data_IF_153381565491
#
_entry.id   IF_153381565491
#
_cell.length_a   1.000
_cell.length_b   1.000
_cell.length_c   1.000
_cell.angle_alpha   90.00
_cell.angle_beta   90.00
_cell.angle_gamma   90.00
#
_symmetry.space_group_name_H-M   'P 1'
#
loop_
_entity.id
_entity.type
_entity.pdbx_description
1 polymer ?
#
# COMPACT_ATOMS: atom_id res chain seq x y z
N UNK A 1 39.62 -13.33 48.64
CA UNK A 1 38.92 -13.27 48.00
C UNK A 1 37.99 -14.91 47.91
N UNK A 2 37.04 -14.47 46.65
CA UNK A 2 36.13 -15.55 47.59
C UNK A 2 36.43 -16.98 46.38
N UNK A 3 36.30 -18.02 46.78
CA UNK A 3 35.97 -19.22 45.62
C UNK A 3 34.64 -19.56 45.46
N UNK A 4 34.53 -20.01 44.07
CA UNK A 4 33.34 -20.48 43.44
C UNK A 4 32.58 -21.30 44.80
N UNK A 5 33.13 -22.22 45.33
CA UNK A 5 32.52 -22.92 46.14
C UNK A 5 32.00 -21.79 47.26
N UNK A 6 32.77 -21.04 47.95
CA UNK A 6 32.27 -20.72 48.92
C UNK A 6 31.04 -19.69 48.17
N UNK A 7 31.15 -19.43 47.57
CA UNK A 7 29.78 -18.57 46.68
C UNK A 7 28.87 -19.25 46.61
N UNK A 8 28.66 -20.39 46.08
CA UNK A 8 27.82 -21.64 45.90
C UNK A 8 26.72 -21.72 47.47
N UNK A 9 27.98 -22.33 48.69
CA UNK A 9 27.53 -22.19 50.37
C UNK A 9 27.02 -21.09 50.81
N UNK A 10 26.86 -20.13 50.41
CA UNK A 10 26.24 -18.91 50.61
C UNK A 10 24.72 -19.15 51.39
N UNK A 11 24.28 -18.92 52.49
CA UNK A 11 23.02 -18.60 52.80
C UNK A 11 22.54 -17.46 53.05
N UNK A 12 21.26 -17.05 52.45
CA UNK A 12 20.57 -15.85 53.02
C UNK A 12 20.57 -15.62 54.52
N UNK A 13 20.67 -14.16 54.89
CA UNK A 13 20.90 -13.97 56.34
C UNK A 13 19.52 -12.99 56.68
N UNK A 14 18.94 -12.83 57.72
CA UNK A 14 18.28 -11.60 58.00
C UNK A 14 18.87 -10.40 57.56
N UNK A 15 19.86 -10.14 57.52
CA UNK A 15 20.60 -9.00 57.11
C UNK A 15 20.68 -9.14 55.47
N UNK A 16 20.58 -8.27 54.75
CA UNK A 16 21.97 -8.28 53.23
C UNK A 16 23.20 -8.44 53.90
N UNK A 17 23.88 -8.86 53.67
CA UNK A 17 25.33 -9.22 53.59
C UNK A 17 26.05 -8.85 51.76
N UNK A 18 27.80 -8.37 52.58
CA UNK A 18 28.45 -7.65 51.10
C UNK A 18 29.58 -8.90 51.48
N UNK A 19 30.12 -9.32 50.48
CA UNK A 19 31.42 -10.52 50.77
C UNK A 19 32.12 -9.79 49.97
N UNK A 20 32.82 -9.20 50.41
CA UNK A 20 34.42 -8.93 49.00
C UNK A 20 35.17 -9.71 48.38
N UNK A 21 35.87 -8.97 47.14
CA UNK A 21 36.55 -10.61 46.61
C UNK A 21 37.81 -9.56 46.00
N UNK A 22 37.85 -8.19 46.80
CA UNK A 22 39.31 -7.15 46.28
C UNK A 22 38.96 -6.34 44.99
N UNK A 23 39.42 -5.10 45.49
CA UNK A 23 39.49 -4.18 44.13
C UNK A 23 37.99 -3.61 43.78
N UNK A 24 37.34 -3.69 44.96
CA UNK A 24 35.85 -2.98 45.00
C UNK A 24 35.08 -3.75 44.71
N UNK A 25 35.13 -5.06 44.18
CA UNK A 25 34.37 -6.12 43.66
C UNK A 25 33.87 -7.24 45.31
N UNK A 26 32.73 -6.66 44.94
CA UNK A 26 31.60 -7.78 46.29
C UNK A 26 30.42 -8.78 45.58
N UNK A 27 30.06 -9.82 46.36
CA UNK A 27 28.50 -10.25 46.33
C UNK A 27 28.03 -10.06 47.53
N UNK A 28 26.79 -9.25 47.12
CA UNK A 28 26.06 -9.04 47.59
C UNK A 28 24.81 -9.96 47.70
N UNK A 29 24.40 -10.62 49.01
CA UNK A 29 23.64 -11.32 48.88
C UNK A 29 22.57 -11.26 49.83
N UNK A 30 21.11 -10.96 49.23
CA UNK A 30 19.70 -10.12 49.47
C UNK A 30 19.33 -11.06 50.24
N UNK A 31 18.44 -10.43 51.02
CA UNK A 31 17.55 -11.66 52.26
C UNK A 31 16.74 -12.78 51.38
N UNK A 32 16.31 -12.16 50.10
CA UNK A 32 16.07 -13.54 49.54
C UNK A 32 16.80 -14.36 48.87
N UNK A 33 17.90 -14.09 49.50
CA UNK A 33 18.74 -15.49 48.42
C UNK A 33 19.49 -14.85 47.07
N UNK A 34 19.07 -14.06 46.84
CA UNK A 34 19.42 -13.57 45.82
C UNK A 34 21.04 -13.39 45.56
N UNK A 35 22.09 -13.41 44.49
CA UNK A 35 23.74 -12.80 44.96
C UNK A 35 24.05 -12.11 43.66
N UNK A 36 24.11 -10.96 44.18
CA UNK A 36 24.51 -10.00 42.84
C UNK A 36 25.99 -9.33 42.97
N UNK A 37 26.56 -9.15 41.55
CA UNK A 37 27.87 -8.98 41.71
C UNK A 37 27.63 -7.33 41.33
N UNK A 38 28.53 -6.67 42.34
CA UNK A 38 28.92 -5.37 42.51
C UNK A 38 30.22 -5.09 42.65
N UNK A 39 30.82 -4.05 42.30
CA UNK A 39 31.84 -2.75 42.56
C UNK A 39 31.05 -1.10 43.01
N UNK A 40 32.18 -1.09 44.12
CA UNK A 40 32.17 0.15 44.38
C UNK A 40 33.39 0.75 43.84
N UNK A 41 33.48 2.10 44.18
CA UNK A 41 34.41 2.68 43.47
C UNK A 41 34.47 4.42 43.62
N UNK A 42 35.25 5.26 43.45
CA UNK A 42 35.23 6.97 43.67
C UNK A 42 35.60 7.37 42.29
N UNK A 43 34.47 8.58 42.07
CA UNK A 43 35.24 8.67 40.89
C UNK A 43 34.37 10.22 40.68
N UNK A 44 35.97 11.27 40.10
CA UNK A 44 35.71 12.58 41.10
C UNK A 44 35.00 12.89 42.28
N UNK A 45 35.90 11.85 43.35
CA UNK A 45 35.48 12.06 44.73
C UNK A 45 34.59 11.69 45.31
N UNK A 46 33.39 11.51 44.32
CA UNK A 46 31.84 10.48 44.97
C UNK A 46 32.35 8.87 45.05
N UNK A 47 31.49 8.14 45.95
CA UNK A 47 31.36 6.89 45.80
C UNK A 47 30.04 6.56 45.00
N UNK A 48 30.76 5.62 43.94
CA UNK A 48 29.60 5.27 42.95
C UNK A 48 29.63 3.51 43.10
N UNK A 49 28.31 2.83 42.60
CA UNK A 49 28.28 1.61 42.94
C UNK A 49 27.93 1.23 41.16
N UNK A 50 28.85 -0.22 40.50
CA UNK A 50 28.43 -0.43 39.37
C UNK A 50 27.86 -1.99 39.49
N UNK A 51 26.58 -2.61 39.00
CA UNK A 51 26.23 -3.71 39.23
C UNK A 51 26.49 -4.27 38.15
N UNK A 52 27.27 -6.06 37.85
CA UNK A 52 27.61 -6.56 37.02
C UNK A 52 25.98 -7.55 36.56
N UNK A 53 25.56 -8.11 37.37
CA UNK A 53 24.49 -9.14 37.32
C UNK A 53 24.55 -10.32 38.43
N UNK A 54 23.48 -11.25 38.44
CA UNK A 54 22.95 -12.23 39.35
C UNK A 54 24.52 -13.08 39.71
N UNK A 55 24.60 -13.98 40.24
CA UNK A 55 25.27 -15.44 40.39
C UNK A 55 23.92 -16.00 40.12
N UNK A 56 23.91 -17.21 39.82
CA UNK A 56 25.10 -17.84 38.63
C UNK A 56 25.39 -17.65 36.91
N UNK A 57 24.62 -16.92 36.42
CA UNK A 57 24.55 -16.38 35.12
C UNK A 57 25.82 -15.19 35.29
N UNK A 58 26.35 -14.71 36.29
CA UNK A 58 27.81 -13.85 35.88
C UNK A 58 28.43 -14.89 36.82
N UNK A 59 28.66 -15.67 36.17
CA UNK A 59 30.65 -16.49 36.84
C UNK A 59 31.29 -15.51 37.86
N UNK A 60 31.88 -16.25 38.89
CA UNK A 60 32.89 -15.33 39.44
C UNK A 60 34.25 -14.88 38.43
N UNK A 61 34.73 -15.46 37.63
CA UNK A 61 35.29 -15.15 36.63
C UNK A 61 35.02 -13.98 35.85
N UNK A 62 33.76 -14.07 35.68
CA UNK A 62 32.95 -13.08 34.51
C UNK A 62 32.80 -11.31 35.14
N UNK A 63 32.61 -11.85 36.60
CA UNK A 63 32.55 -10.86 37.61
C UNK A 63 34.50 -10.00 37.95
N UNK A 64 35.25 -10.80 38.26
CA UNK A 64 36.37 -10.27 38.03
C UNK A 64 36.99 -9.78 36.49
N UNK A 65 36.70 -10.15 35.49
CA UNK A 65 36.83 -9.40 34.19
C UNK A 65 36.01 -8.04 33.90
N UNK A 66 34.73 -8.24 34.55
CA UNK A 66 34.30 -6.97 33.92
C UNK A 66 34.86 -6.23 35.31
N UNK A 67 35.27 -6.35 36.52
CA UNK A 67 35.70 -5.72 37.32
C UNK A 67 37.04 -4.75 37.14
N UNK A 68 38.05 -5.90 36.03
CA UNK A 68 39.43 -5.22 35.48
C UNK A 68 38.97 -3.96 34.31
N UNK A 69 37.95 -4.48 33.42
CA UNK A 69 37.09 -3.42 32.27
C UNK A 69 36.76 -1.98 33.02
N UNK A 70 36.15 -2.52 34.15
CA UNK A 70 35.93 -0.84 34.86
C UNK A 70 36.90 0.02 35.29
N UNK A 71 37.91 -1.15 36.15
CA UNK A 71 39.02 -0.11 36.45
C UNK A 71 40.10 0.74 35.61
N UNK A 72 40.33 -0.15 34.14
CA UNK A 72 40.37 0.06 32.90
C UNK A 72 40.19 1.71 32.63
N UNK A 73 38.56 1.60 32.52
CA UNK A 73 38.08 2.79 31.84
C UNK A 73 38.21 4.08 33.31
N UNK A 74 38.21 3.62 34.59
CA UNK A 74 38.54 4.55 35.53
C UNK A 74 40.24 5.21 35.45
N UNK A 75 41.46 4.31 34.74
CA UNK A 75 42.26 4.33 34.84
C UNK A 75 42.25 5.87 33.70
N UNK A 76 41.54 5.52 32.67
CA UNK A 76 41.08 6.42 31.38
C UNK A 76 40.65 7.68 31.54
N UNK A 77 40.22 7.66 33.03
CA UNK A 77 39.17 9.14 33.52
C UNK A 77 37.95 9.33 33.17
N UNK A 78 37.43 7.55 32.88
CA UNK A 78 35.82 7.63 32.21
C UNK A 78 35.33 6.74 33.35
N UNK A 79 34.05 7.57 33.86
CA UNK A 79 33.09 6.59 34.33
C UNK A 79 32.31 5.47 33.83
N UNK A 80 32.80 4.44 34.70
CA UNK A 80 32.12 3.30 33.85
C UNK A 80 30.62 2.95 34.21
N UNK A 81 30.25 3.71 34.86
CA UNK A 81 28.54 3.77 34.99
C UNK A 81 27.89 4.51 33.94
N UNK A 82 28.36 5.55 33.49
CA UNK A 82 28.18 6.76 32.54
C UNK A 82 28.53 5.99 30.89
N UNK A 83 29.77 5.67 31.30
CA UNK A 83 29.90 4.80 29.78
C UNK A 83 28.85 3.31 29.54
N UNK A 84 28.70 2.90 30.26
CA UNK A 84 27.22 2.00 29.97
C UNK A 84 26.38 2.22 29.85
N UNK A 85 25.85 3.53 30.58
CA UNK A 85 24.75 3.88 30.00
C UNK A 85 24.58 4.51 28.51
N UNK A 86 25.76 4.88 28.29
CA UNK A 86 25.92 5.67 26.92
C UNK A 86 26.03 4.78 25.80
N UNK A 87 26.77 3.80 26.36
CA UNK A 87 26.76 2.44 25.48
C UNK A 87 25.18 1.98 24.29
N UNK A 88 24.39 1.65 25.96
CA UNK A 88 23.30 1.19 26.36
C UNK A 88 22.19 1.94 25.29
N UNK A 89 22.39 3.45 25.43
CA UNK A 89 21.15 4.31 24.63
C UNK A 89 22.09 4.64 23.36
N UNK A 90 23.25 4.33 22.68
CA UNK A 90 23.91 4.39 21.65
C UNK A 90 23.53 2.90 20.86
N UNK A 91 23.22 2.01 21.36
CA UNK A 91 22.75 0.65 20.96
C UNK A 91 21.28 0.73 20.87
N UNK A 92 20.13 1.27 21.82
CA UNK A 92 18.95 1.94 21.50
C UNK A 92 18.69 2.61 20.38
N UNK A 93 20.09 3.73 20.14
CA UNK A 93 19.92 5.15 19.08
C UNK A 93 19.83 4.20 17.54
N UNK A 94 20.51 3.38 17.50
CA UNK A 94 21.23 2.62 16.58
C UNK A 94 20.41 1.84 16.14
N UNK A 95 19.32 0.79 17.12
CA UNK A 95 18.73 0.18 16.34
C UNK A 95 17.26 0.87 15.94
N UNK A 96 16.80 1.93 16.95
CA UNK A 96 15.97 2.77 16.42
C UNK A 96 16.40 3.68 15.33
N UNK A 97 17.45 3.66 14.12
CA UNK A 97 17.29 4.45 13.26
C UNK A 97 18.29 3.55 12.52
N UNK A 98 17.65 1.75 12.28
CA UNK A 98 17.77 1.03 11.03
C UNK A 98 16.70 1.31 10.20
N UNK A 99 16.90 0.89 8.70
CA UNK A 99 16.44 1.23 7.41
C UNK A 99 15.00 0.81 7.81
N UNK A 100 14.76 -0.51 8.29
CA UNK A 100 13.20 -0.73 8.63
C UNK A 100 12.54 -0.53 9.92
N UNK A 101 12.96 0.13 11.14
CA UNK A 101 12.66 0.89 12.12
C UNK A 101 11.75 2.11 11.64
N UNK A 102 12.88 2.62 10.67
CA UNK A 102 12.70 4.20 10.06
C UNK A 102 11.70 3.86 9.08
N UNK A 103 11.63 2.83 8.01
CA UNK A 103 10.77 2.58 7.25
C UNK A 103 8.74 2.04 7.97
N UNK A 104 8.99 1.39 8.82
CA UNK A 104 7.93 1.30 9.58
C UNK A 104 7.27 2.73 10.34
N UNK A 105 8.08 3.25 10.99
CA UNK A 105 7.37 4.59 11.79
C UNK A 105 6.82 5.34 10.42
N UNK A 106 7.84 5.40 9.50
CA UNK A 106 6.96 6.54 8.43
C UNK A 106 5.72 6.09 8.21
N UNK A 107 5.65 4.57 7.66
CA UNK A 107 4.59 4.20 7.19
C UNK A 107 3.42 4.11 8.40
N UNK A 108 3.37 3.99 9.64
CA UNK A 108 2.56 4.18 10.50
C UNK A 108 2.09 5.79 10.69
N UNK A 109 3.44 6.64 10.66
CA UNK A 109 2.53 7.95 10.84
C UNK A 109 2.06 8.81 9.48
N UNK A 110 3.18 8.66 8.37
CA UNK A 110 2.90 9.30 7.12
C UNK A 110 1.69 8.83 5.76
N UNK A 111 1.68 7.47 5.90
CA UNK A 111 0.52 7.09 5.29
C UNK A 111 -1.33 6.75 5.68
N UNK A 112 -1.31 7.27 7.15
CA UNK A 112 -2.65 7.28 7.88
C UNK A 112 -3.87 7.38 7.09
N UNK A 113 -3.84 8.55 5.96
CA UNK A 113 -5.00 8.65 5.48
C UNK A 113 -4.96 7.96 4.20
N UNK A 114 -3.94 7.15 3.75
CA UNK A 114 -3.94 6.30 2.23
C UNK A 114 -4.63 5.17 2.45
N UNK A 115 -5.84 4.54 1.53
CA UNK A 115 -6.18 3.75 1.49
C UNK A 115 -5.45 2.26 2.25
N UNK A 116 -6.40 1.44 2.88
CA UNK A 116 -5.58 0.29 3.86
C UNK A 116 -5.05 -0.94 2.27
N UNK A 117 -5.37 -0.86 1.25
CA UNK A 117 -4.38 -1.31 0.20
C UNK A 117 -3.74 -0.62 -0.27
N UNK A 118 -3.75 0.65 -0.40
CA UNK A 118 -1.99 1.48 -0.79
C UNK A 118 -1.13 1.47 0.53
N UNK A 119 -1.73 1.45 1.71
CA UNK A 119 -0.83 1.24 3.08
C UNK A 119 -0.02 0.20 2.84
N UNK A 120 -0.74 -1.32 2.39
CA UNK A 120 -0.26 -2.64 2.22
C UNK A 120 0.41 -2.64 1.23
N UNK A 121 0.38 -2.63 0.27
CA UNK A 121 1.69 -2.36 -1.06
C UNK A 121 2.68 -1.58 -0.77
N UNK A 122 2.80 -0.50 0.08
CA UNK A 122 4.12 0.42 0.28
C UNK A 122 4.81 -0.22 1.15
N UNK A 123 4.02 -0.93 2.20
CA UNK A 123 4.93 -1.81 3.19
C UNK A 123 5.43 -2.98 2.72
N UNK A 124 4.81 -4.23 1.43
CA UNK A 124 4.84 -4.81 1.08
C UNK A 124 5.86 -4.72 0.74
N UNK A 125 5.90 -4.17 -0.40
CA UNK A 125 7.37 -3.25 -1.39
C UNK A 125 8.52 -2.88 -0.97
N UNK A 126 8.78 -2.38 0.14
CA UNK A 126 10.12 -2.61 1.09
C UNK A 126 10.00 -3.89 1.90
N UNK A 127 8.99 -5.14 2.43
CA UNK A 127 9.50 -6.27 3.11
C UNK A 127 9.81 -6.67 1.77
N UNK A 128 9.45 -6.65 0.51
CA UNK A 128 10.01 -8.41 -0.34
C UNK A 128 11.12 -7.68 -1.24
N UNK A 129 11.24 -6.40 -1.44
CA UNK A 129 12.36 -5.48 -2.24
C UNK A 129 13.37 -5.37 -1.80
N UNK A 130 13.14 -4.50 -0.19
CA UNK A 130 14.91 -3.86 0.64
C UNK A 130 14.84 -4.38 1.84
N UNK A 131 14.13 -4.80 2.62
CA UNK A 131 14.51 -5.73 4.00
C UNK A 131 15.18 -6.65 4.15
N UNK A 132 15.20 -7.68 2.74
CA UNK A 132 16.31 -8.61 2.59
C UNK A 132 17.68 -7.94 2.55
N UNK A 133 17.86 -7.35 1.95
CA UNK A 133 19.45 -6.13 1.96
C UNK A 133 19.31 -5.76 3.28
N UNK A 134 18.50 -4.45 3.14
CA UNK A 134 18.61 -3.50 4.00
C UNK A 134 18.12 -3.33 5.45
N UNK A 135 17.61 -4.31 5.95
CA UNK A 135 16.60 -4.35 7.15
C UNK A 135 17.33 -3.66 8.28
N UNK A 136 18.57 -4.07 8.40
CA UNK A 136 19.11 -3.83 9.67
C UNK A 136 20.32 -2.64 9.63
N UNK A 137 20.64 -2.30 8.75
CA UNK A 137 21.46 -1.19 8.01
C UNK A 137 20.86 -0.35 8.38
N UNK A 138 21.70 1.16 9.21
CA UNK A 138 21.73 2.29 9.30
C UNK A 138 20.90 2.81 8.86
N UNK A 139 20.28 3.79 9.00
CA UNK A 139 19.47 4.52 7.52
C UNK A 139 20.44 5.78 7.14
N UNK A 140 21.30 5.85 7.55
CA UNK A 140 22.14 6.76 7.09
C UNK A 140 23.57 6.04 6.73
N UNK A 141 23.58 5.16 6.65
CA UNK A 141 24.86 4.21 6.12
C UNK A 141 24.41 3.71 4.17
N UNK A 142 22.91 3.82 4.64
CA UNK A 142 22.09 3.50 3.13
C UNK A 142 22.86 4.28 2.20
N UNK A 143 23.34 3.84 0.99
CA UNK A 143 23.68 4.40 -0.22
C UNK A 143 22.93 4.32 -1.32
N UNK A 144 23.14 5.28 -2.25
CA UNK A 144 22.82 4.91 -3.80
C UNK A 144 22.77 3.39 -4.20
N UNK A 145 24.16 3.07 -4.11
CA UNK A 145 24.93 2.25 -5.00
C UNK A 145 23.82 0.92 -4.03
N UNK A 146 23.34 0.63 -3.01
CA UNK A 146 22.73 0.00 -2.31
C UNK A 146 21.63 -0.75 -2.67
N UNK A 147 20.59 0.66 -3.20
CA UNK A 147 19.54 0.77 -3.88
C UNK A 147 19.65 0.30 -5.26
N UNK A 148 20.48 0.80 -6.03
CA UNK A 148 21.14 -0.19 -7.17
C UNK A 148 21.05 -1.37 -7.81
N UNK A 149 21.95 -2.10 -6.64
CA UNK A 149 22.44 -2.89 -6.39
C UNK A 149 20.59 -3.48 -6.08
N UNK A 150 19.67 -3.89 -5.72
CA UNK A 150 18.03 -4.24 -5.54
C UNK A 150 17.32 -3.46 -6.67
N UNK A 151 18.43 -2.90 -7.60
CA UNK A 151 16.71 -1.97 -8.89
C UNK A 151 17.39 -2.41 -9.74
N UNK A 152 18.40 -2.70 -10.16
CA UNK A 152 19.30 -3.41 -11.82
C UNK A 152 18.23 -4.54 -12.16
N UNK A 153 18.42 -5.49 -11.22
CA UNK A 153 18.16 -6.99 -11.49
C UNK A 153 16.37 -6.99 -12.13
N UNK A 154 15.42 -6.06 -11.26
CA UNK A 154 14.60 -5.98 -11.57
C UNK A 154 14.14 -5.08 -12.87
N UNK A 155 15.02 -4.60 -13.29
CA UNK A 155 15.07 -3.56 -14.63
C UNK A 155 15.52 -4.63 -15.76
N UNK A 156 16.29 -5.62 -15.14
CA UNK A 156 16.80 -6.47 -16.67
C UNK A 156 15.67 -7.59 -16.47
N UNK A 157 14.76 -7.75 -15.80
CA UNK A 157 13.64 -8.77 -15.67
C UNK A 157 12.48 -8.22 -16.74
N UNK A 158 12.83 -6.64 -17.19
CA UNK A 158 12.02 -5.55 -17.69
C UNK A 158 10.97 -5.22 -16.21
N UNK A 159 11.02 -5.15 -15.32
CA UNK A 159 10.04 -4.62 -14.06
C UNK A 159 10.62 -3.33 -13.50
N UNK A 160 10.84 -2.36 -14.73
CA UNK A 160 11.11 -1.11 -14.75
C UNK A 160 10.24 -0.27 -13.94
N UNK A 161 8.92 -0.60 -14.09
CA UNK A 161 7.77 0.15 -13.03
C UNK A 161 7.79 -0.37 -11.86
N UNK A 162 8.15 -1.40 -11.05
CA UNK A 162 8.58 -2.05 -10.18
C UNK A 162 10.00 -1.26 -9.35
N UNK A 163 10.48 -1.00 -10.33
CA UNK A 163 11.84 -0.37 -9.87
C UNK A 163 11.44 1.43 -9.50
N UNK A 164 11.05 2.16 -10.43
CA UNK A 164 10.42 3.29 -10.25
C UNK A 164 9.65 3.34 -9.33
N UNK A 165 8.75 2.80 -8.84
CA UNK A 165 7.69 2.99 -7.56
C UNK A 165 8.97 2.42 -6.55
N UNK A 166 9.91 1.66 -6.20
CA UNK A 166 10.85 1.47 -5.22
C UNK A 166 11.28 3.07 -5.44
N UNK A 167 12.08 3.74 -6.05
CA UNK A 167 12.96 4.61 -5.93
C UNK A 167 11.80 5.82 -5.32
N UNK A 168 10.15 5.83 -6.04
CA UNK A 168 9.80 6.74 -4.93
C UNK A 168 9.02 6.38 -3.79
N UNK A 169 9.19 5.11 -3.21
CA UNK A 169 8.88 5.30 -1.97
C UNK A 169 9.75 5.63 -1.20
N UNK A 170 11.34 4.94 -1.71
CA UNK A 170 12.70 5.47 -0.94
C UNK A 170 12.27 6.86 -0.92
N UNK A 171 12.43 7.68 -1.89
CA UNK A 171 12.38 9.10 -1.77
C UNK A 171 11.45 9.65 -1.05
N UNK A 172 10.37 9.10 -0.45
CA UNK A 172 9.29 9.45 0.68
C UNK A 172 10.17 9.19 2.30
N UNK A 173 10.29 8.01 2.32
CA UNK A 173 11.02 7.41 3.35
C UNK A 173 12.66 8.42 3.90
N UNK A 174 13.27 8.74 2.83
CA UNK A 174 14.35 9.52 2.75
C UNK A 174 13.70 11.00 3.28
N UNK A 175 13.37 11.46 2.74
CA UNK A 175 12.38 12.65 3.03
C UNK A 175 12.33 13.03 4.51
N UNK A 176 11.19 11.63 4.90
CA UNK A 176 10.85 11.96 6.10
C UNK A 176 12.26 11.89 7.24
N UNK A 177 13.17 11.19 6.54
CA UNK A 177 14.37 10.71 7.84
C UNK A 177 15.28 11.96 7.98
N UNK A 178 15.22 12.77 6.20
CA UNK A 178 15.76 14.12 6.33
C UNK A 178 15.26 15.29 7.41
N UNK A 179 13.72 15.35 7.25
CA UNK A 179 13.10 15.90 7.71
C UNK A 179 12.93 15.77 9.71
N UNK A 180 13.50 14.76 10.37
CA UNK A 180 13.55 13.60 11.37
C UNK A 180 15.27 13.94 12.15
N UNK A 181 16.30 14.32 11.39
CA UNK A 181 17.09 14.42 11.07
C UNK A 181 18.31 13.28 11.63
N UNK A 182 17.81 12.33 10.90
CA UNK A 182 18.58 11.00 10.47
C UNK A 182 19.39 11.14 9.54
N UNK A 183 19.26 11.64 8.76
CA UNK A 183 19.74 11.64 7.63
C UNK A 183 19.94 13.23 6.71
N UNK A 184 20.97 13.52 6.06
CA UNK A 184 21.13 14.57 5.83
C UNK A 184 20.64 15.05 4.11
N UNK A 185 20.58 13.95 3.47
CA UNK A 185 20.36 14.08 2.50
C UNK A 185 19.36 12.93 2.16
N UNK A 186 18.40 12.96 0.71
CA UNK A 186 17.59 12.20 0.11
C UNK A 186 18.39 11.54 -0.66
N UNK A 187 19.08 10.38 -0.50
CA UNK A 187 19.67 9.69 -1.53
C UNK A 187 18.65 9.11 -2.39
N UNK A 188 17.45 8.90 -2.61
CA UNK A 188 16.90 8.34 -3.81
C UNK A 188 16.66 9.14 -5.06
N UNK A 189 16.70 10.40 -4.37
CA UNK A 189 17.09 12.10 -5.73
C UNK A 189 17.99 11.80 -6.21
N UNK A 190 19.23 11.07 -6.35
CA UNK A 190 20.34 11.00 -7.08
C UNK A 190 19.79 9.63 -8.12
N UNK A 191 19.24 8.92 -7.95
CA UNK A 191 18.62 7.65 -8.52
C UNK A 191 18.17 8.03 -9.87
N UNK A 192 17.70 9.10 -10.35
CA UNK A 192 16.46 9.94 -11.10
C UNK A 192 17.67 9.84 -12.47
N UNK A 193 17.13 8.93 -13.49
CA UNK A 193 17.49 8.62 -14.87
C UNK A 193 18.39 7.29 -14.44
N UNK A 194 18.53 6.74 -13.45
CA UNK A 194 19.56 5.67 -12.95
C UNK A 194 18.96 4.26 -13.42
N UNK A 195 17.48 4.39 -13.95
CA UNK A 195 16.93 3.01 -14.66
C UNK A 195 16.09 3.35 -15.42
N UNK A 196 16.38 2.58 -16.55
CA UNK A 196 15.49 3.31 -17.61
C UNK A 196 13.91 3.82 -17.67
N UNK A 197 13.64 4.47 -18.23
CA UNK A 197 12.40 5.16 -18.89
C UNK A 197 11.43 4.02 -18.69
N UNK A 198 10.11 3.50 -17.72
CA UNK A 198 8.88 2.48 -18.26
C UNK A 198 8.10 3.65 -19.15
N UNK A 199 8.11 3.23 -20.20
CA UNK A 199 7.00 3.52 -21.67
C UNK A 199 5.68 2.95 -21.26
N UNK A 200 5.05 3.55 -20.41
CA UNK A 200 3.77 3.21 -20.00
C UNK A 200 2.79 2.94 -21.19
N UNK A 201 2.41 1.70 -21.45
CA UNK A 201 1.77 1.20 -22.73
C UNK A 201 0.28 2.26 -22.47
N UNK A 202 -0.88 2.42 -23.29
CA UNK A 202 -1.86 2.64 -23.15
C UNK A 202 -2.56 1.57 -22.83
N UNK A 203 -3.96 1.52 -22.22
CA UNK A 203 -4.83 0.33 -22.39
C UNK A 203 -5.60 0.03 -23.21
N UNK A 204 -5.61 -1.27 -23.79
CA UNK A 204 -6.29 -1.87 -24.98
C UNK A 204 -7.46 -1.20 -25.32
N UNK A 205 -8.04 -0.76 -25.85
CA UNK A 205 -9.03 -0.47 -26.58
C UNK A 205 -9.47 -0.64 -27.70
N UNK A 206 -10.91 -0.48 -28.19
CA UNK A 206 -11.25 -1.20 -29.35
C UNK A 206 -12.05 0.16 -29.91
N UNK A 207 -11.28 0.93 -31.04
CA UNK A 207 -12.53 1.87 -31.48
C UNK A 207 -12.90 1.88 -32.77
N UNK A 208 -12.54 0.88 -33.54
CA UNK A 208 -13.03 0.85 -34.85
C UNK A 208 -14.28 0.52 -34.47
N UNK A 209 -15.53 0.91 -35.62
CA UNK A 209 -17.45 0.58 -35.23
C UNK A 209 -17.04 -0.84 -35.73
N UNK A 210 -16.76 -1.48 -36.78
CA UNK A 210 -16.95 -2.97 -36.96
C UNK A 210 -16.76 -3.91 -35.93
N UNK A 211 -15.32 -3.53 -35.17
CA UNK A 211 -14.72 -4.73 -33.82
C UNK A 211 -15.58 -4.01 -33.13
N UNK A 212 -15.94 -2.86 -33.11
CA UNK A 212 -17.22 -2.38 -31.40
C UNK A 212 -18.02 -3.27 -31.86
N UNK A 213 -19.04 -3.44 -33.05
CA UNK A 213 -20.45 -3.93 -33.18
C UNK A 213 -19.88 -5.66 -32.82
N UNK A 214 -19.11 -6.31 -33.50
CA UNK A 214 -18.44 -7.58 -32.63
C UNK A 214 -18.09 -8.07 -31.76
N UNK A 215 -17.53 -6.90 -31.16
CA UNK A 215 -17.91 -6.99 -29.34
C UNK A 215 -18.97 -6.98 -28.65
N UNK A 216 -19.43 -5.87 -29.32
CA UNK A 216 -21.05 -5.87 -28.28
C UNK A 216 -22.16 -7.40 -28.42
N UNK A 217 -22.21 -7.94 -29.66
CA UNK A 217 -22.46 -9.15 -30.13
C UNK A 217 -21.94 -10.21 -29.08
N UNK A 218 -20.82 -9.98 -29.03
CA UNK A 218 -20.15 -11.57 -28.34
C UNK A 218 -20.61 -11.30 -26.66
N UNK A 219 -20.60 -9.70 -26.41
CA UNK A 219 -20.81 -9.74 -25.07
C UNK A 219 -22.44 -10.14 -24.68
N UNK A 220 -23.27 -9.40 -25.82
CA UNK A 220 -25.44 -10.53 -25.88
C UNK A 220 -24.71 -11.61 -25.76
N UNK A 221 -24.15 -12.54 -26.02
CA UNK A 221 -24.28 -13.92 -26.27
C UNK A 221 -23.33 -14.52 -25.19
N UNK A 222 -22.76 -13.79 -24.35
CA UNK A 222 -21.84 -14.76 -23.31
C UNK A 222 -22.63 -15.46 -22.75
N UNK A 223 -22.54 -16.67 -22.95
CA UNK A 223 -23.06 -18.08 -22.08
C UNK A 223 -22.58 -18.62 -20.78
N UNK A 224 -21.83 -17.29 -19.97
CA UNK A 224 -21.35 -17.60 -18.66
C UNK A 224 -23.08 -17.28 -17.56
N UNK A 225 -22.66 -16.94 -16.72
CA UNK A 225 -23.37 -16.31 -15.20
C UNK A 225 -24.29 -15.03 -15.79
N UNK A 226 -25.43 -15.41 -15.77
CA UNK A 226 -26.33 -14.01 -16.18
C UNK A 226 -26.02 -12.84 -15.43
N UNK A 227 -26.13 -12.37 -14.63
CA UNK A 227 -25.30 -11.77 -13.94
C UNK A 227 -23.83 -10.76 -14.22
N UNK A 228 -23.19 -12.21 -15.04
CA UNK A 228 -21.82 -11.34 -15.43
C UNK A 228 -22.06 -10.61 -16.35
N UNK A 229 -23.17 -11.32 -17.39
CA UNK A 229 -23.46 -11.21 -18.80
C UNK A 229 -24.25 -9.58 -19.12
N UNK A 230 -25.13 -9.56 -17.83
CA UNK A 230 -25.47 -8.18 -17.57
C UNK A 230 -24.52 -7.17 -17.23
N UNK A 231 -23.89 -7.53 -16.47
CA UNK A 231 -22.39 -6.40 -16.28
C UNK A 231 -21.22 -6.25 -17.37
N UNK A 232 -21.40 -7.23 -18.10
CA UNK A 232 -20.61 -6.79 -19.50
C UNK A 232 -21.17 -5.86 -20.50
N UNK A 233 -22.68 -6.15 -20.50
CA UNK A 233 -23.72 -5.48 -21.55
C UNK A 233 -23.43 -4.01 -20.96
N UNK A 234 -23.13 -3.56 -19.50
CA UNK A 234 -23.45 -2.10 -18.92
C UNK A 234 -22.62 -1.49 -19.10
N UNK A 235 -21.15 -2.37 -19.21
CA UNK A 235 -19.74 -1.54 -19.35
C UNK A 235 -19.84 -0.85 -20.51
N UNK A 236 -19.99 -0.98 -21.97
CA UNK A 236 -20.40 -0.33 -22.74
C UNK A 236 -21.35 1.37 -22.81
N UNK A 237 -22.09 0.78 -21.96
CA UNK A 237 -23.34 1.45 -21.96
C UNK A 237 -23.12 2.85 -20.88
N UNK A 238 -22.58 2.65 -19.67
CA UNK A 238 -22.04 3.09 -18.78
C UNK A 238 -20.99 4.04 -18.52
N UNK A 239 -19.57 3.14 -19.10
CA UNK A 239 -18.48 3.04 -19.08
C UNK A 239 -17.59 3.70 -17.75
N UNK A 240 -18.56 3.34 -16.49
CA UNK A 240 -17.87 3.61 -15.23
C UNK A 240 -16.41 2.51 -15.01
N UNK A 241 -15.50 3.17 -13.86
CA UNK A 241 -14.56 2.53 -13.30
C UNK A 241 -15.29 0.75 -13.00
N UNK A 242 -14.59 -0.46 -13.31
CA UNK A 242 -14.74 -1.25 -13.46
C UNK A 242 -15.70 -1.85 -11.66
N UNK A 243 -14.68 -1.15 -10.86
CA UNK A 243 -15.02 -1.43 -9.07
C UNK A 243 -16.27 -0.55 -8.66
N UNK A 244 -16.58 0.25 -9.67
CA UNK A 244 -17.46 1.30 -9.36
C UNK A 244 -19.37 0.57 -9.59
N UNK A 245 -18.56 -0.15 -10.81
CA UNK A 245 -20.23 -0.79 -11.47
C UNK A 245 -20.18 -2.53 -10.74
N UNK A 246 -19.45 -3.12 -10.30
CA UNK A 246 -19.04 -4.40 -9.82
C UNK A 246 -19.89 -4.25 -8.27
N UNK A 247 -19.26 -3.37 -7.50
CA UNK A 247 -19.86 -2.86 -6.18
C UNK A 247 -20.87 -2.41 -5.99
N UNK A 248 -22.09 -2.06 -7.08
CA UNK A 248 -22.73 -1.35 -7.41
C UNK A 248 -24.28 -2.15 -6.32
N UNK A 249 -24.89 -0.94 -5.52
CA UNK A 249 -26.38 -1.60 -4.61
C UNK A 249 -27.29 -1.17 -5.11
N UNK A 250 -28.57 -1.99 -4.91
CA UNK A 250 -30.00 -1.36 -5.73
C UNK A 250 -30.53 0.44 -5.30
N UNK A 251 -29.93 -0.06 -4.11
CA UNK A 251 -30.24 1.16 -2.92
C UNK A 251 -30.11 2.52 -3.95
N UNK A 252 -28.65 2.74 -4.91
CA UNK A 252 -28.39 3.61 -5.74
C UNK A 252 -28.61 3.81 -6.79
N UNK A 253 -29.58 2.84 -7.64
CA UNK A 253 -30.39 3.42 -9.12
C UNK A 253 -31.96 4.02 -8.55
N UNK A 254 -31.97 5.06 -9.39
CA UNK A 254 -33.73 5.71 -9.20
C UNK A 254 -34.04 4.96 -11.16
N UNK A 255 -34.46 4.03 -11.22
CA UNK A 255 -34.90 3.38 -12.85
C UNK A 255 -35.59 4.68 -13.09
N UNK A 256 -36.55 5.25 -11.99
CA UNK A 256 -37.65 6.23 -12.83
C UNK A 256 -37.07 7.75 -13.31
N UNK A 257 -36.18 8.27 -12.77
CA UNK A 257 -35.25 9.53 -13.06
C UNK A 257 -34.29 9.34 -13.83
N UNK A 258 -33.66 8.03 -14.36
CA UNK A 258 -33.27 6.92 -15.35
C UNK A 258 -31.70 7.98 -14.27
N UNK A 259 -31.10 7.22 -13.57
CA UNK A 259 -30.01 8.03 -12.77
C UNK A 259 -29.43 6.92 -11.63
N UNK A 260 -28.26 6.92 -11.56
CA UNK A 260 -27.15 5.93 -10.70
C UNK A 260 -26.50 6.97 -9.72
N UNK A 261 -26.71 6.90 -8.69
CA UNK A 261 -25.95 8.08 -7.50
C UNK A 261 -24.92 6.88 -7.01
N UNK A 262 -23.63 7.03 -7.48
CA UNK A 262 -22.49 6.55 -6.30
C UNK A 262 -22.41 7.58 -5.36
N UNK A 263 -22.31 6.83 -4.04
CA UNK A 263 -21.92 7.42 -2.94
C UNK A 263 -20.43 7.91 -3.04
N UNK A 264 -20.02 8.80 -2.30
CA UNK A 264 -18.75 9.72 -2.03
C UNK A 264 -17.50 8.67 -1.56
N UNK A 265 -18.27 7.52 -1.31
CA UNK A 265 -17.09 6.76 -0.02
C UNK A 265 -16.85 5.45 -1.08
N UNK A 266 -17.63 5.34 -2.12
CA UNK A 266 -16.81 4.58 -3.04
C UNK A 266 -16.10 4.99 -4.28
N UNK A 267 -16.43 6.20 -4.62
CA UNK A 267 -15.57 6.95 -5.47
C UNK A 267 -14.19 7.23 -5.16
N UNK A 268 -12.97 7.30 -5.76
CA UNK A 268 -11.70 7.22 -5.85
C UNK A 268 -11.24 8.55 -5.37
N UNK A 269 -12.38 9.72 -5.99
CA UNK A 269 -11.63 11.23 -5.54
C UNK A 269 -12.75 11.47 -4.24
N UNK A 270 -13.70 10.78 -3.62
CA UNK A 270 -14.29 10.95 -2.43
C UNK A 270 -15.65 12.49 -2.65
N UNK A 271 -16.02 11.96 -3.69
CA UNK A 271 -16.84 13.34 -4.12
C UNK A 271 -18.25 12.66 -4.56
N UNK A 272 -19.39 12.55 -4.59
CA UNK A 272 -20.59 11.58 -5.24
C UNK A 272 -20.51 11.92 -6.35
N UNK A 273 -21.13 10.70 -7.48
CA UNK A 273 -21.63 11.35 -9.23
C UNK A 273 -22.37 10.49 -9.19
N UNK A 274 -22.84 11.41 -10.15
CA UNK A 274 -24.54 10.83 -10.78
C UNK A 274 -24.42 10.48 -12.34
N UNK A 275 -24.55 9.52 -12.15
CA UNK A 275 -24.45 8.50 -13.77
C UNK A 275 -25.97 8.30 -14.34
N UNK A 276 -25.76 9.42 -15.54
CA UNK A 276 -27.08 9.25 -15.76
C UNK A 276 -27.22 7.57 -16.96
N UNK A 277 -28.67 6.99 -16.72
CA UNK A 277 -29.12 5.99 -17.59
C UNK A 277 -29.79 5.85 -19.02
N UNK A 278 -29.20 5.71 -20.21
CA UNK A 278 -29.85 4.99 -21.20
C UNK A 278 -31.54 4.05 -21.38
N UNK A 279 -32.28 4.05 -21.75
CA UNK A 279 -33.17 3.65 -22.32
C UNK A 279 -32.88 1.97 -22.16
N UNK A 280 -31.44 1.61 -22.70
CA UNK A 280 -30.99 0.45 -23.15
C UNK A 280 -30.22 0.11 -21.69
N UNK A 281 -29.59 1.17 -21.01
CA UNK A 281 -29.19 0.77 -19.74
C UNK A 281 -30.01 -0.10 -18.56
N UNK A 282 -31.37 0.79 -18.88
CA UNK A 282 -32.89 0.73 -17.57
C UNK A 282 -33.06 -0.72 -18.25
N UNK A 283 -32.91 -1.37 -19.52
CA UNK A 283 -33.71 -2.43 -19.75
C UNK A 283 -33.14 -3.85 -19.27
N UNK A 284 -31.55 -3.21 -19.35
CA UNK A 284 -30.80 -4.68 -18.74
C UNK A 284 -30.63 -4.42 -17.24
N UNK A 285 -30.71 -3.20 -16.43
CA UNK A 285 -30.99 -2.99 -15.01
C UNK A 285 -32.85 -3.63 -14.50
N UNK A 286 -32.92 -3.49 -15.09
CA UNK A 286 -34.77 -4.19 -15.09
C UNK A 286 -34.90 -5.81 -15.47
N UNK A 287 -34.07 -6.55 -16.01
CA UNK A 287 -33.76 -7.77 -16.07
C UNK A 287 -33.21 -8.42 -15.15
N UNK A 288 -32.26 -7.55 -14.71
CA UNK A 288 -31.37 -8.01 -13.49
C UNK A 288 -32.00 -7.64 -12.36
N UNK A 289 -32.87 -6.67 -12.38
CA UNK A 289 -33.49 -6.82 -10.87
C UNK A 289 -34.77 -8.02 -10.25
N UNK A 290 -35.16 -8.26 -11.21
CA UNK A 290 -35.56 -9.31 -11.26
C UNK A 290 -35.17 -10.75 -10.72
N UNK A 291 -34.06 -10.62 -11.11
CA UNK A 291 -33.09 -11.78 -10.40
C UNK A 291 -32.25 -11.05 -9.05
N UNK A 292 -31.94 -10.34 -8.95
CA UNK A 292 -31.04 -9.55 -7.80
C UNK A 292 -31.98 -8.45 -7.01
N UNK A 293 -32.99 -8.32 -7.95
CA UNK A 293 -33.36 -7.17 -6.91
C UNK A 293 -34.02 -7.13 -5.54
N UNK A 294 -34.24 -8.49 -4.76
CA UNK A 294 -34.21 -8.15 -3.48
C UNK A 294 -33.07 -8.27 -2.53
N UNK A 295 -31.78 -8.38 -3.06
CA UNK A 295 -30.62 -7.94 -2.58
C UNK A 295 -30.27 -6.96 -2.49
N UNK A 296 -28.96 -7.14 -1.55
CA UNK A 296 -28.04 -5.02 -1.80
C UNK A 296 -27.39 -4.72 -2.94
N UNK A 297 -26.94 -5.72 -3.85
CA UNK A 297 -25.91 -5.86 -4.62
C UNK A 297 -26.55 -6.33 -6.07
N UNK A 298 -26.48 -5.43 -7.03
CA UNK A 298 -26.54 -5.74 -8.42
C UNK A 298 -25.98 -6.92 -8.76
N UNK A 299 -24.54 -7.05 -8.45
CA UNK A 299 -23.99 -8.79 -9.07
C UNK A 299 -23.54 -9.55 -7.61
N UNK A 300 -24.39 -9.87 -7.26
CA UNK A 300 -23.77 -10.53 -5.70
C UNK A 300 -23.16 -11.84 -6.09
N UNK A 301 -21.92 -12.58 -5.46
CA UNK A 301 -21.10 -13.36 -5.23
C UNK A 301 -21.71 -14.68 -5.36
N UNK A 302 -21.36 -15.62 -5.99
CA UNK A 302 -22.45 -17.30 -6.26
C UNK A 302 -22.41 -17.71 -4.77
N UNK A 303 -20.76 -17.11 -3.78
CA UNK A 303 -20.32 -17.75 -2.68
C UNK A 303 -21.02 -17.17 -1.45
N UNK A 304 -21.61 -15.82 -1.78
CA UNK A 304 -22.39 -15.22 -0.69
C UNK A 304 -22.75 -14.15 -1.40
N UNK A 305 -24.02 -14.15 -1.11
CA UNK A 305 -25.37 -13.44 -1.83
C UNK A 305 -24.58 -11.36 -0.98
N UNK A 306 -24.20 -11.75 0.23
CA UNK A 306 -24.00 -10.69 1.13
C UNK A 306 -21.92 -9.93 0.09
N UNK A 307 -21.78 -10.73 -0.74
CA UNK A 307 -20.70 -9.35 -1.09
C UNK A 307 -20.69 -9.88 -2.82
N UNK A 308 -20.55 -8.83 -3.62
CA UNK A 308 -20.17 -9.14 -5.10
C UNK A 308 -19.36 -9.72 -5.44
N UNK A 309 -19.59 -10.01 -6.86
CA UNK A 309 -18.20 -10.47 -8.16
C UNK A 309 -17.27 -9.97 -7.69
N UNK A 310 -16.13 -10.38 -7.69
CA UNK A 310 -14.61 -10.12 -7.64
C UNK A 310 -14.66 -8.99 -8.77
N UNK A 311 -14.22 -8.18 -8.60
CA UNK A 311 -13.82 -6.85 -9.89
C UNK A 311 -12.88 -7.22 -11.27
N UNK A 312 -12.56 -8.26 -11.07
CA UNK A 312 -11.46 -9.32 -11.81
C UNK A 312 -12.23 -9.51 -12.77
N UNK A 313 -13.89 -10.22 -12.33
CA UNK A 313 -14.66 -11.09 -12.90
C UNK A 313 -14.84 -11.16 -14.31
N UNK A 314 -15.30 -9.94 -14.66
CA UNK A 314 -15.83 -9.37 -16.33
C UNK A 314 -14.47 -9.21 -17.04
N UNK A 315 -13.42 -8.48 -16.24
CA UNK A 315 -12.35 -8.99 -17.12
C UNK A 315 -11.95 -10.67 -17.52
N UNK A 316 -12.34 -11.86 -16.57
CA UNK A 316 -11.72 -12.81 -16.79
C UNK A 316 -12.55 -13.30 -17.61
N UNK A 317 -14.42 -12.84 -17.95
CA UNK A 317 -15.27 -13.61 -18.89
C UNK A 317 -14.81 -12.67 -20.41
N UNK A 318 -14.22 -11.39 -20.26
CA UNK A 318 -13.78 -10.90 -21.71
C UNK A 318 -12.41 -11.81 -22.25
N UNK A 319 -11.63 -12.24 -21.38
CA UNK A 319 -10.41 -13.07 -21.55
C UNK A 319 -10.82 -14.81 -22.00
N UNK A 320 -12.40 -15.39 -21.69
CA UNK A 320 -12.85 -16.64 -21.80
C UNK A 320 -13.60 -16.26 -23.13
N UNK A 321 -14.10 -14.85 -23.46
CA UNK A 321 -14.55 -14.68 -25.37
C UNK A 321 -13.44 -14.68 -26.10
N UNK A 322 -12.49 -15.11 -26.05
CA UNK A 322 -10.59 -14.58 -27.08
C UNK A 322 -9.89 -13.33 -26.86
N UNK A 323 -10.96 -11.93 -25.90
CA UNK A 323 -10.32 -11.11 -25.94
C UNK A 323 -8.87 -10.63 -25.11
N UNK A 324 -7.51 -10.82 -26.17
CA UNK A 324 -6.22 -10.67 -25.56
C UNK A 324 -6.19 -9.31 -24.28
N UNK A 325 -4.92 -9.43 -24.03
CA UNK A 325 -4.82 -8.26 -22.94
C UNK A 325 -4.51 -6.74 -23.72
N UNK A 326 -4.10 -7.22 -24.91
CA UNK A 326 -2.70 -6.12 -26.05
C UNK A 326 -4.81 -5.46 -26.96
N UNK A 327 -5.74 -6.18 -26.84
CA UNK A 327 -6.50 -6.28 -27.17
C UNK A 327 -7.57 -5.43 -26.73
N UNK A 328 -8.80 -5.74 -25.82
CA UNK A 328 -9.50 -5.03 -25.24
C UNK A 328 -9.71 -5.57 -23.35
N UNK A 329 -10.18 -4.37 -22.91
CA UNK A 329 -9.99 -4.87 -21.19
C UNK A 329 -11.03 -3.93 -20.38
N UNK A 330 -11.47 -4.11 -19.25
CA UNK A 330 -12.47 -3.33 -18.96
C UNK A 330 -12.56 -1.55 -18.87
N UNK A 331 -10.97 -1.73 -18.51
CA UNK A 331 -11.09 -0.22 -18.84
C UNK A 331 -11.50 0.72 -20.32
N UNK A 332 -11.08 -0.24 -21.16
CA UNK A 332 -10.91 0.13 -22.68
C UNK A 332 -12.04 0.65 -23.02
N UNK A 333 -13.14 0.03 -22.27
CA UNK A 333 -14.53 0.83 -22.50
C UNK A 333 -15.12 2.48 -22.15
N UNK A 334 -13.59 2.79 -21.44
CA UNK A 334 -13.99 4.40 -21.22
C UNK A 334 -13.48 5.11 -22.08
N UNK A 335 -12.17 4.48 -22.49
CA UNK A 335 -11.33 4.72 -23.51
C UNK A 335 -12.15 5.13 -24.99
N UNK A 336 -12.87 4.00 -25.14
CA UNK A 336 -13.62 3.81 -26.10
C UNK A 336 -14.84 4.65 -26.37
N UNK A 337 -15.35 4.97 -25.43
CA UNK A 337 -16.29 6.22 -25.41
C UNK A 337 -15.88 7.23 -25.02
N UNK A 338 -14.74 7.72 -24.44
CA UNK A 338 -14.17 9.21 -24.18
C UNK A 338 -13.55 9.26 -25.89
N UNK A 339 -13.34 8.57 -26.66
CA UNK A 339 -12.74 8.86 -27.96
C UNK A 339 -13.65 8.78 -28.94
N UNK A 340 -14.74 8.25 -29.05
CA UNK A 340 -15.82 8.34 -29.93
C UNK A 340 -16.89 9.37 -29.80
N UNK A 341 -17.02 9.88 -28.49
CA UNK A 341 -17.65 10.76 -27.86
C UNK A 341 -17.14 12.38 -28.13
N UNK A 342 -15.98 11.78 -28.33
CA UNK A 342 -15.37 13.16 -28.73
C UNK A 342 -15.53 13.55 -30.48
N UNK A 343 -14.77 12.68 -30.93
CA UNK A 343 -14.84 12.31 -32.64
C UNK A 343 -16.44 12.65 -32.86
N UNK A 344 -17.63 12.24 -32.23
CA UNK A 344 -18.92 12.61 -32.63
C UNK A 344 -19.34 14.51 -32.30
N UNK A 345 -18.19 14.99 -31.74
CA UNK A 345 -18.47 16.56 -31.51
C UNK A 345 -19.29 16.50 -30.35
N UNK A 346 -19.53 15.74 -28.99
CA UNK A 346 -19.68 16.18 -27.97
C UNK A 346 -18.97 17.08 -27.00
N UNK A 347 -19.55 17.91 -26.23
CA UNK A 347 -18.78 18.61 -25.49
C UNK A 347 -17.80 18.03 -24.33
N UNK A 348 -16.39 18.66 -24.48
CA UNK A 348 -15.07 17.48 -23.53
C UNK A 348 -15.33 17.81 -22.25
N UNK A 349 -16.05 18.45 -21.64
CA UNK A 349 -16.90 19.46 -20.31
C UNK A 349 -18.14 17.87 -19.68
N UNK A 350 -18.58 17.34 -21.07
CA UNK A 350 -19.70 16.51 -20.15
C UNK A 350 -19.39 15.32 -20.69
N UNK A 351 -17.95 14.88 -21.18
CA UNK A 351 -17.86 13.31 -21.09
C UNK A 351 -16.68 13.77 -20.26
N UNK A 352 -15.87 14.47 -19.35
CA UNK A 352 -14.90 14.64 -18.43
C UNK A 352 -15.57 13.98 -17.33
N UNK A 353 -17.19 14.84 -16.95
CA UNK A 353 -17.70 14.95 -15.89
C UNK A 353 -18.58 13.21 -15.96
N UNK A 354 -19.16 12.70 -17.15
CA UNK A 354 -19.02 11.51 -17.24
C UNK A 354 -17.95 10.55 -16.66
N UNK A 355 -17.28 10.71 -17.09
CA UNK A 355 -16.11 10.19 -16.67
C UNK A 355 -15.34 9.98 -14.94
N UNK A 356 -16.20 11.28 -14.40
CA UNK A 356 -15.51 10.96 -12.86
C UNK A 356 -14.10 11.88 -13.27
N UNK A 357 -13.68 12.19 -13.94
CA UNK A 357 -12.27 12.71 -14.05
C UNK A 357 -11.83 13.95 -12.96
N UNK A 358 -10.42 14.24 -12.60
CA UNK A 358 -10.22 15.49 -12.04
C UNK A 358 -9.91 16.23 -13.01
N UNK A 359 -10.52 17.52 -12.85
CA UNK A 359 -10.14 18.41 -13.60
C UNK A 359 -8.81 19.08 -13.06
N UNK A 360 -8.29 19.07 -14.33
CA UNK A 360 -6.52 19.68 -14.14
C UNK A 360 -6.48 20.75 -13.69
N UNK A 361 -6.95 21.89 -14.43
CA UNK A 361 -7.20 23.29 -13.92
C UNK A 361 -7.46 23.94 -12.57
N UNK A 362 -6.57 23.97 -11.55
CA UNK A 362 -7.11 24.57 -10.56
C UNK A 362 -8.41 25.67 -10.60
N UNK A 363 -7.83 26.44 -11.58
CA UNK A 363 -8.98 27.81 -11.72
C UNK A 363 -10.18 27.37 -12.00
N UNK A 364 -10.40 26.13 -12.91
CA UNK A 364 -11.56 25.95 -13.25
C UNK A 364 -12.51 25.19 -12.18
N UNK A 365 -11.26 24.19 -11.01
CA UNK A 365 -12.02 23.42 -10.27
C UNK A 365 -12.41 24.41 -8.80
N UNK A 366 -11.89 25.84 -8.74
CA UNK A 366 -12.95 26.27 -7.77
C UNK A 366 -14.43 27.10 -8.35
N UNK A 367 -14.35 26.81 -9.16
CA UNK A 367 -15.53 27.78 -9.75
C UNK A 367 -16.57 27.18 -10.82
N UNK A 368 -16.36 25.85 -11.19
CA UNK A 368 -17.24 25.22 -12.21
C UNK A 368 -17.90 24.03 -11.29
N UNK A 369 -19.06 24.34 -10.64
CA UNK A 369 -19.29 22.40 -10.26
C UNK A 369 -20.77 22.10 -10.69
N UNK A 370 -20.49 22.43 -11.95
CA UNK A 370 -21.45 22.27 -12.91
C UNK A 370 -21.53 20.58 -13.21
N UNK A 371 -22.99 20.03 -12.87
CA UNK A 371 -22.91 18.62 -13.52
C UNK A 371 -23.45 18.68 -14.49
N UNK A 372 -23.74 19.00 -15.79
CA UNK A 372 -24.51 19.34 -16.65
C UNK A 372 -25.39 18.07 -17.01
N UNK A 373 -26.28 17.75 -16.22
CA UNK A 373 -27.05 16.30 -16.20
C UNK A 373 -28.04 15.98 -17.05
N UNK A 374 -28.73 17.87 -18.05
CA UNK A 374 -29.92 17.36 -18.78
C UNK A 374 -28.84 16.87 -20.24
N UNK A 375 -27.72 17.57 -20.13
CA UNK A 375 -26.66 17.35 -21.29
C UNK A 375 -26.16 16.09 -21.35
N UNK A 376 -26.12 15.36 -20.25
CA UNK A 376 -25.47 13.94 -20.08
C UNK A 376 -26.40 13.26 -19.97
N UNK A 377 -27.62 12.65 -19.60
CA UNK A 377 -29.06 12.28 -20.33
C UNK A 377 -28.88 12.47 -21.47
N UNK A 378 -29.08 13.17 -22.43
CA UNK A 378 -29.31 13.39 -24.10
C UNK A 378 -27.54 12.93 -24.69
N UNK A 379 -26.14 12.85 -24.38
CA UNK A 379 -25.62 12.45 -24.49
C UNK A 379 -25.29 10.86 -24.38
N UNK A 380 -25.47 10.47 -23.31
CA UNK A 380 -25.52 8.27 -22.57
C UNK A 380 -26.64 7.96 -23.58
N UNK A 381 -27.70 8.69 -23.94
CA UNK A 381 -28.83 7.91 -24.82
C UNK A 381 -28.21 8.08 -26.37
N UNK A 382 -27.58 9.14 -26.77
CA UNK A 382 -27.09 8.92 -27.92
C UNK A 382 -26.18 8.17 -28.37
N UNK A 383 -24.96 7.99 -27.36
CA UNK A 383 -24.19 7.58 -27.24
C UNK A 383 -24.58 5.42 -26.94
N UNK A 384 -25.96 5.03 -26.35
CA UNK A 384 -26.39 4.07 -26.26
C UNK A 384 -27.03 3.63 -27.59
N UNK A 385 -27.86 4.43 -28.56
CA UNK A 385 -28.05 4.49 -29.60
C UNK A 385 -27.13 4.48 -30.64
N UNK A 386 -25.72 4.79 -30.61
CA UNK A 386 -24.92 4.69 -31.35
C UNK A 386 -23.97 3.17 -31.23
N UNK A 387 -24.56 2.77 -30.50
CA UNK A 387 -23.95 1.25 -29.84
C UNK A 387 -24.79 -0.05 -30.76
N UNK A 388 -25.81 0.54 -30.43
CA UNK A 388 -27.13 -0.25 -31.17
C UNK A 388 -26.91 -0.39 -32.87
N UNK A 389 -26.77 0.68 -33.37
CA UNK A 389 -26.48 1.18 -34.50
C UNK A 389 -25.20 0.05 -34.87
N UNK A 390 -24.27 0.21 -34.50
CA UNK A 390 -22.75 -0.96 -34.59
C UNK A 390 -23.28 -2.31 -34.62
N UNK A 391 -24.44 -2.30 -33.07
CA UNK A 391 -24.47 -4.11 -33.26
C UNK A 391 -25.40 -4.19 -34.32
N UNK A 392 -26.44 -3.82 -34.93
CA UNK A 392 -27.04 -4.45 -35.82
C UNK A 392 -26.69 -4.49 -37.13
N UNK A 393 -25.83 -3.28 -37.64
CA UNK A 393 -24.72 -3.70 -39.01
C UNK A 393 -24.16 -4.67 -38.71
N UNK A 394 -23.57 -4.88 -37.79
CA UNK A 394 -22.74 -6.74 -37.70
C UNK A 394 -23.40 -7.31 -37.86
N UNK A 395 -24.50 -7.62 -37.47
CA UNK A 395 -25.48 -8.47 -37.47
C UNK A 395 -25.83 -8.91 -38.45
N UNK A 396 -26.18 -8.02 -39.48
CA UNK A 396 -26.96 -7.86 -40.91
C UNK A 396 -25.86 -8.51 -41.89
N UNK A 397 -24.61 -8.02 -41.26
CA UNK A 397 -23.00 -8.23 -42.19
C UNK A 397 -22.90 -9.99 -41.67
N UNK A 398 -23.23 -10.33 -41.06
CA UNK A 398 -22.31 -11.68 -40.32
C UNK A 398 -23.74 -12.96 -41.44
N UNK A 399 -24.89 -12.10 -41.78
CA UNK A 399 -26.02 -12.96 -41.90
C UNK A 399 -26.29 -12.86 -43.68
N UNK A 400 -25.41 -12.19 -43.86
CA UNK A 400 -25.25 -12.09 -45.61
C UNK A 400 -23.98 -12.77 -46.30
N UNK A 401 -23.36 -13.41 -45.11
CA UNK A 401 -21.80 -14.25 -45.34
C UNK A 401 -21.86 -15.54 -45.12
#
# INVERSE_FOLDING_TARGET
>A
MLTDTQIRNLKPAEKAKKYADGGGLYLYVAKTGSKLWRMAYRFNDKEKLLSFGEYPIVSLKDARKKRNEAKKLLADGIDPSRHKKEMKNAALLAEANTFEHVVREWHETQTIHNSPKDRKRKLSTFEFHLFPALKRKPISEVTAQDLLLILKPLERKGKELVAHRIIQYCGMVFRYAVATGRVTRNIAADLRGAIRPHQGRHRATIVSAEKIGVLLNRLDNYHGHFQVRCALRLFPLLFVRSAELVRAEWSEFNLETREWHIPAERMKMRKPHIVPLSSQAVAILKELHAVTGDGTYLFPSRNSVRKPIHYSTPLQALRAMGYGKEEMCIHGFRSMASTLLNEQGFDPDWIERQLAHKEKDTSRIAYNHAQYLPQRHRMMQAWSDYLDCLREETQKDSEMQ
#
